data_IF_570851623440
#
_entry.id   IF_570851623440
#
_cell.length_a   1.000
_cell.length_b   1.000
_cell.length_c   1.000
_cell.angle_alpha   90.00
_cell.angle_beta   90.00
_cell.angle_gamma   90.00
#
_symmetry.space_group_name_H-M   'P 1'
#
loop_
_entity.id
_entity.type
_entity.pdbx_description
1 polymer ?
#
# COMPACT_ATOMS: atom_id res chain seq x y z
N UNK A 1 -14.44 18.53 2.66
CA UNK A 1 -13.27 17.98 1.97
C UNK A 1 -12.89 19.23 0.93
N UNK A 2 -12.29 20.26 0.96
CA UNK A 2 -11.51 21.29 -0.14
C UNK A 2 -10.98 20.66 -0.80
N UNK A 3 -10.38 19.93 -1.85
CA UNK A 3 -10.22 18.58 -2.54
C UNK A 3 -8.92 18.89 -2.65
N UNK A 4 -8.38 18.08 -1.80
CA UNK A 4 -6.90 17.11 -1.93
C UNK A 4 -7.39 16.15 -2.43
N UNK A 5 -6.00 16.00 -3.78
CA UNK A 5 -5.81 14.71 -4.18
C UNK A 5 -5.25 13.78 -3.19
N UNK A 6 -4.11 14.21 -2.08
CA UNK A 6 -3.12 13.71 -1.63
C UNK A 6 -3.87 13.15 -0.46
N UNK A 7 -5.23 13.76 -0.07
CA UNK A 7 -6.17 13.48 1.05
C UNK A 7 -6.71 11.83 0.29
N UNK A 8 -7.47 12.56 -0.98
CA UNK A 8 -8.50 11.45 -1.77
C UNK A 8 -7.52 10.06 -1.70
N UNK A 9 -6.39 10.49 -2.41
CA UNK A 9 -5.76 9.29 -2.90
C UNK A 9 -6.12 8.19 -1.42
N UNK A 10 -4.71 8.96 -0.61
CA UNK A 10 -4.85 8.10 0.45
C UNK A 10 -5.62 7.84 1.31
N UNK A 11 -7.13 8.27 1.37
CA UNK A 11 -8.02 7.78 1.61
C UNK A 11 -8.66 6.23 0.82
N UNK A 12 -8.66 6.48 -0.43
CA UNK A 12 -8.91 5.34 -0.94
C UNK A 12 -8.55 4.26 -0.84
N UNK A 13 -6.66 4.62 -1.01
CA UNK A 13 -6.29 3.21 -1.03
C UNK A 13 -6.40 2.59 0.32
N UNK A 14 -6.11 3.36 1.39
CA UNK A 14 -5.93 3.15 2.74
C UNK A 14 -7.40 2.16 2.95
N UNK A 15 -9.00 2.54 2.53
CA UNK A 15 -9.77 1.79 2.89
C UNK A 15 -9.52 0.48 2.26
N UNK A 16 -8.83 0.75 0.77
CA UNK A 16 -8.99 -0.59 -0.07
C UNK A 16 -7.77 -1.60 0.61
N UNK A 17 -6.95 -1.04 1.46
CA UNK A 17 -5.94 -2.29 1.73
C UNK A 17 -6.02 -2.57 3.07
N UNK A 18 -7.29 -1.87 3.92
CA UNK A 18 -7.86 -2.15 5.15
C UNK A 18 -8.80 -3.34 4.63
N UNK A 19 -9.28 -3.47 3.59
CA UNK A 19 -10.62 -4.19 3.00
C UNK A 19 -9.91 -5.60 2.69
N UNK A 20 -8.58 -5.62 1.91
CA UNK A 20 -7.76 -6.63 1.46
C UNK A 20 -7.24 -7.22 2.68
N UNK A 21 -6.69 -6.68 3.87
CA UNK A 21 -6.18 -6.97 4.84
C UNK A 21 -6.73 -7.80 5.52
N UNK A 22 -8.16 -7.73 5.66
CA UNK A 22 -9.27 -8.14 6.54
C UNK A 22 -9.83 -9.07 5.60
N UNK A 23 -10.02 -8.82 4.45
CA UNK A 23 -10.61 -10.67 3.61
C UNK A 23 -9.22 -11.47 3.25
N UNK A 24 -8.52 -11.02 3.41
CA UNK A 24 -7.19 -12.36 2.96
C UNK A 24 -7.11 -12.94 4.38
N UNK A 25 -7.61 -12.69 5.70
CA UNK A 25 -7.44 -13.80 6.64
C UNK A 25 -8.57 -15.07 6.13
N UNK A 26 -9.75 -14.41 5.76
CA UNK A 26 -10.75 -15.67 5.18
C UNK A 26 -10.28 -16.94 4.06
N UNK A 27 -9.30 -16.25 3.58
CA UNK A 27 -8.56 -17.33 2.64
C UNK A 27 -6.93 -18.30 3.38
N UNK A 28 -6.67 -17.34 4.58
CA UNK A 28 -5.39 -18.00 4.79
C UNK A 28 -5.12 -18.53 5.84
N UNK A 29 -6.94 -19.21 6.21
CA UNK A 29 -6.91 -20.23 7.16
C UNK A 29 -5.48 -21.66 7.09
N UNK A 30 -5.11 -22.28 7.89
CA UNK A 30 -4.29 -23.02 7.46
C UNK A 30 -2.39 -22.58 6.58
N UNK A 31 -2.52 -21.57 6.60
CA UNK A 31 -1.60 -20.98 5.61
C UNK A 31 -0.50 -20.51 6.94
N UNK A 32 0.77 -20.86 6.80
CA UNK A 32 1.93 -20.73 7.39
C UNK A 32 2.03 -19.13 7.99
N UNK A 33 2.43 -18.32 9.00
CA UNK A 33 2.44 -16.81 8.87
C UNK A 33 3.74 -16.39 8.05
N UNK A 34 4.59 -16.95 7.60
CA UNK A 34 5.71 -16.79 6.97
C UNK A 34 5.63 -17.57 5.56
N UNK A 35 4.87 -18.56 5.30
CA UNK A 35 4.69 -19.11 4.14
C UNK A 35 5.18 -18.36 2.42
N UNK A 36 6.25 -18.64 2.12
CA UNK A 36 6.58 -18.45 0.66
C UNK A 36 5.86 -18.38 -0.30
N UNK A 37 4.45 -19.41 -0.54
CA UNK A 37 3.69 -19.39 -1.18
C UNK A 37 2.28 -19.29 -0.27
N UNK A 38 1.09 -18.68 -0.74
CA UNK A 38 -0.09 -18.11 -0.06
C UNK A 38 -1.32 -18.25 -0.91
N UNK A 39 -2.81 -18.19 -0.21
CA UNK A 39 -4.14 -18.37 -0.99
C UNK A 39 -4.14 -17.00 -1.93
N UNK A 40 -4.68 -17.34 -3.13
CA UNK A 40 -4.81 -16.49 -3.60
C UNK A 40 -6.35 -16.03 -3.04
N UNK A 41 -6.68 -14.49 -2.81
CA UNK A 41 -7.65 -13.60 -3.07
C UNK A 41 -8.13 -12.73 -4.48
N UNK A 42 -8.65 -13.50 -4.42
CA UNK A 42 -8.66 -13.11 -6.41
C UNK A 42 -7.79 -13.57 -7.24
N UNK A 43 -7.04 -12.82 -7.51
CA UNK A 43 -5.61 -12.74 -8.41
C UNK A 43 -4.29 -12.43 -7.17
N UNK A 44 -4.59 -11.75 -6.33
CA UNK A 44 -3.37 -11.66 -5.31
C UNK A 44 -3.37 -12.65 -4.31
N UNK A 45 -1.94 -12.88 -4.32
CA UNK A 45 -1.35 -13.90 -3.49
C UNK A 45 -1.47 -13.58 -1.87
N UNK A 46 -1.61 -14.30 -1.24
CA UNK A 46 -1.37 -13.36 0.71
C UNK A 46 -1.10 -14.44 1.63
N UNK A 47 -0.56 -13.88 2.10
CA UNK A 47 -0.28 -15.20 3.96
C UNK A 47 -0.37 -13.85 4.61
N UNK A 48 -0.41 -14.92 6.12
CA UNK A 48 -1.22 -13.92 7.24
C UNK A 48 -0.45 -12.71 7.37
N UNK A 49 1.32 -13.20 7.08
CA UNK A 49 2.25 -11.77 7.45
C UNK A 49 1.84 -10.71 6.49
N UNK A 50 1.66 -11.00 5.04
CA UNK A 50 1.05 -10.19 3.68
C UNK A 50 -0.20 -9.40 4.28
N UNK A 51 -1.13 -9.82 4.85
CA UNK A 51 -2.76 -9.42 5.74
C UNK A 51 -2.78 -8.55 6.66
N UNK A 52 -1.25 -8.63 7.73
CA UNK A 52 -1.23 -7.48 8.66
C UNK A 52 -0.15 -6.73 8.07
N UNK A 53 0.59 -6.60 7.21
CA UNK A 53 0.99 -5.99 6.38
C UNK A 53 -0.07 -4.63 5.55
N UNK A 54 -0.78 -5.15 4.94
CA UNK A 54 -1.43 -4.60 3.96
C UNK A 54 -2.89 -3.88 5.04
N UNK A 55 -3.07 -4.26 6.19
CA UNK A 55 -3.90 -3.76 7.26
C UNK A 55 -3.18 -2.22 7.59
N UNK A 56 -1.49 -2.61 7.87
CA UNK A 56 -0.92 -1.77 8.65
C UNK A 56 -1.05 -0.80 7.60
N UNK A 57 -0.25 -0.72 6.47
CA UNK A 57 -0.84 0.34 5.28
C UNK A 57 -1.63 1.12 5.18
N UNK A 58 -2.98 -0.07 4.85
CA UNK A 58 -4.23 0.49 4.97
C UNK A 58 -4.86 1.34 6.02
N UNK A 59 -4.38 1.29 7.11
CA UNK A 59 -4.70 2.08 8.80
C UNK A 59 -3.87 3.26 8.51
N UNK A 60 -2.54 3.28 8.04
CA UNK A 60 -1.73 4.54 8.37
C UNK A 60 -2.16 5.73 6.98
N UNK A 61 -2.62 5.10 5.84
CA UNK A 61 -3.38 5.98 4.54
C UNK A 61 -4.01 6.49 5.16
N UNK A 62 -5.48 5.31 5.33
CA UNK A 62 -6.26 5.88 5.94
C UNK A 62 -6.37 7.43 6.85
N UNK A 63 -6.03 6.55 7.91
CA UNK A 63 -5.31 7.98 8.93
C UNK A 63 -4.81 9.32 8.35
N UNK A 64 -4.05 9.15 7.97
CA UNK A 64 -3.65 10.29 6.62
C UNK A 64 -4.17 11.12 6.28
N UNK A 65 -5.02 10.42 5.17
CA UNK A 65 -6.60 10.75 4.49
C UNK A 65 -7.33 11.84 5.11
N UNK A 66 -7.44 11.56 6.01
CA UNK A 66 -8.72 11.68 7.10
C UNK A 66 -8.74 12.88 7.51
N UNK A 67 -7.54 13.14 8.25
CA UNK A 67 -6.68 14.13 9.33
C UNK A 67 -5.96 15.46 8.73
N UNK A 68 -5.01 15.15 7.70
CA UNK A 68 -4.51 16.28 7.13
C UNK A 68 -3.42 16.54 5.66
N UNK A 69 -3.63 17.14 4.50
CA UNK A 69 -2.83 17.28 3.60
C UNK A 69 -1.28 17.37 3.77
N UNK A 70 -0.97 17.48 4.97
CA UNK A 70 0.64 17.11 4.69
C UNK A 70 1.23 16.07 5.39
N UNK A 71 0.04 15.58 6.49
CA UNK A 71 0.27 14.01 6.96
C UNK A 71 -0.15 13.13 5.88
N UNK A 72 -0.77 13.13 4.40
CA UNK A 72 -1.10 12.48 3.46
C UNK A 72 -0.19 12.47 2.49
N UNK A 73 0.47 13.27 1.89
CA UNK A 73 1.86 13.73 1.04
C UNK A 73 2.91 13.14 1.98
N UNK A 74 3.18 12.67 3.12
CA UNK A 74 4.18 12.36 3.40
C UNK A 74 3.64 10.58 3.76
N UNK A 75 2.67 9.84 4.35
CA UNK A 75 2.48 9.13 4.02
C UNK A 75 2.16 8.35 2.65
N UNK A 76 1.66 8.94 1.77
CA UNK A 76 1.99 8.65 0.78
C UNK A 76 3.36 8.19 -0.76
N UNK A 77 3.77 9.51 0.40
CA UNK A 77 5.55 9.31 -0.21
C UNK A 77 6.16 8.09 0.18
N UNK A 78 6.09 7.80 1.47
CA UNK A 78 6.81 6.54 2.70
C UNK A 78 5.94 5.19 2.20
N UNK A 79 4.37 5.20 1.72
CA UNK A 79 4.64 3.90 1.43
C UNK A 79 4.39 3.79 -0.49
N UNK A 80 4.48 4.81 -0.99
CA UNK A 80 4.59 4.69 -2.46
C UNK A 80 6.49 4.07 -2.94
N UNK A 81 6.71 4.75 -2.11
CA UNK A 81 8.68 4.53 -1.71
C UNK A 81 8.63 2.59 -1.32
N UNK A 82 7.84 2.08 -0.10
CA UNK A 82 7.90 0.98 -0.09
C UNK A 82 7.35 0.53 -0.91
N UNK A 83 6.16 0.75 -1.76
CA UNK A 83 6.15 -0.33 -2.55
C UNK A 83 6.82 -0.36 -3.72
N UNK A 84 7.62 0.48 -4.38
CA UNK A 84 8.69 0.80 -5.30
C UNK A 84 9.59 -0.36 -4.79
N UNK A 85 10.23 -0.12 -3.33
CA UNK A 85 11.50 -1.00 -3.05
C UNK A 85 10.75 -2.51 -3.85
N UNK A 86 9.26 -3.35 -2.27
CA UNK A 86 8.92 -3.80 -2.59
C UNK A 86 8.21 -4.51 -4.09
N UNK A 87 8.16 -3.70 -5.14
CA UNK A 87 7.96 -3.76 -6.35
C UNK A 87 9.16 -4.17 -7.44
N UNK A 88 10.16 -3.57 -7.08
CA UNK A 88 11.69 -4.01 -7.32
C UNK A 88 12.32 -5.45 -6.65
N UNK A 89 12.26 -5.77 -5.73
CA UNK A 89 12.24 -6.73 -4.78
C UNK A 89 11.84 -7.91 -5.28
N UNK A 90 10.52 -7.97 -5.60
CA UNK A 90 9.59 -9.28 -5.69
C UNK A 90 9.94 -9.70 -7.25
N UNK A 91 10.15 -8.87 -8.10
CA UNK A 91 11.09 -9.52 -9.38
C UNK A 91 12.02 -10.57 -9.32
N UNK A 92 12.36 -10.74 -8.10
CA UNK A 92 13.61 -11.31 -7.71
C UNK A 92 12.96 -12.33 -6.55
N UNK A 93 12.36 -12.21 -5.78
CA UNK A 93 11.72 -12.61 -4.46
C UNK A 93 10.35 -14.08 -5.02
N UNK A 94 9.58 -13.49 -6.02
CA UNK A 94 8.86 -14.70 -6.30
C UNK A 94 9.15 -16.35 -6.75
N UNK A 95 8.79 -17.09 -6.11
CA UNK A 95 9.37 -18.77 -6.04
C UNK A 95 11.07 -18.76 -5.57
N UNK A 96 10.97 -17.69 -4.50
CA UNK A 96 12.21 -17.99 -3.95
C UNK A 96 12.24 -18.44 -2.68
N UNK A 97 13.20 -19.14 -1.41
CA UNK A 97 12.62 -18.77 0.27
C UNK A 97 12.32 -17.63 0.71
N UNK A 98 13.02 -16.57 0.43
CA UNK A 98 12.75 -14.93 1.10
C UNK A 98 11.60 -14.51 0.74
N UNK A 99 10.82 -15.08 -0.03
CA UNK A 99 9.61 -14.48 -0.72
C UNK A 99 8.60 -14.44 0.44
N UNK A 100 8.96 -14.30 1.54
CA UNK A 100 8.29 -14.76 3.08
C UNK A 100 6.62 -13.66 3.15
N UNK A 101 6.57 -12.91 2.20
CA UNK A 101 4.80 -12.56 2.46
C UNK A 101 3.63 -12.95 1.37
N UNK A 102 4.11 -14.28 0.53
CA UNK A 102 3.93 -14.61 -0.53
C UNK A 102 3.59 -13.64 -1.74
N UNK A 103 4.46 -13.15 -2.40
CA UNK A 103 4.40 -12.16 -3.40
C UNK A 103 3.68 -13.10 -4.71
N UNK A 104 3.00 -13.12 -5.41
CA UNK A 104 2.89 -13.78 -6.96
C UNK A 104 3.39 -12.38 -8.31
N UNK A 105 2.78 -12.63 -9.59
CA UNK A 105 3.62 -11.46 -10.49
C UNK A 105 2.30 -10.34 -9.90
N UNK A 106 0.72 -10.68 -9.96
CA UNK A 106 0.09 -9.69 -9.79
C UNK A 106 0.13 -8.42 -8.68
N UNK A 107 0.58 -9.34 -7.49
CA UNK A 107 0.59 -8.68 -6.24
C UNK A 107 2.42 -7.52 -6.94
N UNK A 108 3.08 -8.04 -7.71
CA UNK A 108 4.47 -7.23 -7.61
C UNK A 108 3.63 -6.05 -8.61
N UNK A 109 2.90 -6.12 -10.08
CA UNK A 109 2.67 -5.34 -10.54
C UNK A 109 1.66 -4.50 -10.00
N UNK A 110 0.82 -4.54 -9.45
CA UNK A 110 -0.11 -4.03 -8.35
C UNK A 110 1.01 -2.86 -7.28
N UNK A 111 1.78 -3.39 -6.75
CA UNK A 111 2.76 -2.38 -5.81
C UNK A 111 3.51 -1.75 -6.85
N UNK A 112 4.28 -2.39 -7.63
CA UNK A 112 4.51 -1.00 -8.84
C UNK A 112 3.90 0.37 -9.87
N UNK A 113 2.43 -0.08 -9.50
CA UNK A 113 1.18 0.63 -10.22
C UNK A 113 1.11 1.61 -8.70
N UNK A 114 0.80 0.60 -7.94
CA UNK A 114 0.80 1.62 -6.74
C UNK A 114 1.64 2.76 -6.37
N UNK A 115 2.87 2.30 -6.54
CA UNK A 115 4.24 3.05 -6.33
C UNK A 115 3.78 4.47 -7.58
N UNK A 116 4.01 4.19 -8.01
CA UNK A 116 3.39 5.45 -9.72
C UNK A 116 2.53 6.01 -9.01
N UNK A 117 1.29 5.99 -8.50
CA UNK A 117 0.17 6.69 -8.52
C UNK A 117 0.63 7.49 -7.02
N UNK A 118 0.78 6.99 -6.00
CA UNK A 118 0.86 7.45 -4.91
C UNK A 118 2.37 8.64 -4.53
N UNK A 119 3.64 8.16 -5.33
CA UNK A 119 4.70 8.98 -5.69
C UNK A 119 4.00 10.29 -6.52
N UNK A 120 3.78 9.69 -7.29
CA UNK A 120 2.76 10.74 -8.98
C UNK A 120 1.91 11.79 -7.72
N UNK A 121 1.30 11.60 -7.26
CA UNK A 121 0.47 12.69 -5.98
C UNK A 121 1.00 13.31 -5.20
N UNK A 122 1.60 12.30 -4.49
CA UNK A 122 2.74 13.20 -3.54
C UNK A 122 3.62 14.27 -4.18
N UNK A 123 4.33 14.37 -5.26
CA UNK A 123 5.02 14.71 -5.54
C UNK A 123 5.01 16.25 -6.52
N UNK A 124 3.64 15.52 -7.31
CA UNK A 124 3.19 16.49 -8.13
C UNK A 124 2.00 17.29 -7.89
N UNK A 125 0.90 17.10 -6.69
CA UNK A 125 -0.19 17.41 -6.67
C UNK A 125 0.05 18.42 -4.45
N UNK A 126 -0.75 19.31 -4.54
CA UNK A 126 -1.05 19.46 -3.60
C UNK A 126 0.22 20.84 -2.74
N UNK A 127 0.70 21.58 -3.82
CA UNK A 127 1.89 22.62 -4.21
C UNK A 127 1.88 24.13 -3.19
N UNK A 128 0.33 24.70 -3.39
CA UNK A 128 -0.34 25.54 -2.70
C UNK A 128 -0.21 25.84 -1.28
N UNK A 129 -0.75 24.38 -0.80
CA UNK A 129 -1.04 24.72 0.67
C UNK A 129 0.48 25.28 1.60
N UNK A 130 1.64 25.06 1.26
CA UNK A 130 2.83 25.61 2.08
C UNK A 130 2.78 27.11 1.96
N UNK A 131 3.06 27.65 0.67
CA UNK A 131 2.66 28.94 0.25
C UNK A 131 2.00 30.07 1.33
N UNK A 132 1.02 29.79 1.78
CA UNK A 132 -0.05 30.53 2.46
C UNK A 132 0.34 30.47 4.11
N UNK A 133 1.24 29.51 5.04
CA UNK A 133 1.40 29.76 5.89
C UNK A 133 2.92 30.58 6.05
N UNK A 134 3.58 31.24 5.04
CA UNK A 134 4.60 31.80 5.59
C UNK A 134 4.08 33.17 4.92
N UNK A 135 3.21 34.00 5.05
CA UNK A 135 2.95 34.47 4.32
C UNK A 135 1.80 35.53 5.72
#
# INVERSE_FOLDING_TARGET
>A
MRTSPNRLIATIFGAVYLLVGVLGFFVTSGIGFFATEGANLIIFAVNPLHNIIHLAIGAALLYAGMNSVTLSKGVNTTVGGVYLLVGILGLFLVGSSLNIIALNGADNVLHLASAVVLLGVALSQDKAAVASARA
#
